data_IF_747189330852
#
_entry.id   IF_747189330852
#
_cell.length_a   1.000
_cell.length_b   1.000
_cell.length_c   1.000
_cell.angle_alpha   90.00
_cell.angle_beta   90.00
_cell.angle_gamma   90.00
#
_symmetry.space_group_name_H-M   'P 1'
#
loop_
_entity.id
_entity.type
_entity.pdbx_description
1 polymer ?
#
# COMPACT_ATOMS: atom_id res chain seq x y z
N UNK A 1 44.98 65.67 -4.74
CA UNK A 1 44.54 65.26 -3.47
C UNK A 1 43.00 64.81 -3.41
N UNK A 2 42.50 63.57 -3.03
CA UNK A 2 41.06 63.35 -3.38
C UNK A 2 40.74 63.01 -4.59
N UNK A 3 40.89 61.58 -5.29
CA UNK A 3 40.04 60.26 -4.95
C UNK A 3 38.64 60.17 -5.44
N UNK A 4 38.29 59.29 -6.71
CA UNK A 4 37.61 57.55 -6.69
C UNK A 4 35.76 58.47 -7.01
N UNK A 5 35.21 58.40 -7.96
CA UNK A 5 33.62 58.17 -8.23
C UNK A 5 33.35 57.64 -8.88
N UNK A 6 33.71 56.31 -8.77
CA UNK A 6 33.01 55.04 -9.38
C UNK A 6 32.36 54.17 -8.62
N UNK A 7 31.15 53.79 -8.96
CA UNK A 7 29.90 53.19 -8.47
C UNK A 7 28.99 53.27 -7.59
N UNK A 8 28.00 53.21 -8.03
CA UNK A 8 26.49 53.41 -7.48
C UNK A 8 25.68 52.91 -8.25
N UNK A 9 26.09 51.40 -8.54
CA UNK A 9 25.20 50.91 -9.61
C UNK A 9 23.41 50.42 -8.14
N UNK A 10 22.39 50.98 -7.96
CA UNK A 10 21.53 50.23 -7.20
C UNK A 10 21.18 48.96 -7.03
N UNK A 11 21.83 48.41 -5.87
CA UNK A 11 21.02 47.03 -5.78
C UNK A 11 20.03 46.87 -5.99
N UNK A 12 19.57 46.14 -7.40
CA UNK A 12 17.81 45.72 -6.64
C UNK A 12 17.60 45.04 -5.60
N UNK A 13 16.87 45.07 -4.99
CA UNK A 13 16.47 44.43 -3.96
C UNK A 13 15.90 43.00 -4.12
N UNK A 14 16.59 41.93 -3.57
CA UNK A 14 15.50 40.55 -4.51
C UNK A 14 14.14 40.23 -3.37
N UNK A 15 13.56 39.65 -3.93
CA UNK A 15 12.09 39.57 -3.38
C UNK A 15 12.53 38.29 -2.14
N UNK A 16 11.66 39.06 -1.38
CA UNK A 16 11.91 38.18 0.05
C UNK A 16 11.12 36.61 -0.48
N UNK A 17 11.75 35.50 -0.35
CA UNK A 17 10.11 34.45 -0.39
C UNK A 17 9.79 34.75 1.01
N UNK A 18 8.35 34.75 0.84
CA UNK A 18 7.33 35.06 2.15
C UNK A 18 7.37 33.46 2.39
N UNK A 19 7.77 33.16 3.86
CA UNK A 19 7.62 32.27 4.66
C UNK A 19 6.36 31.03 4.22
N UNK A 20 6.16 29.76 3.79
CA UNK A 20 5.20 29.16 3.56
C UNK A 20 4.56 28.92 5.10
N UNK A 21 3.03 29.24 4.94
CA UNK A 21 1.76 28.91 6.41
C UNK A 21 2.56 27.50 6.96
N UNK A 22 2.21 27.48 8.18
CA UNK A 22 2.40 26.17 8.74
C UNK A 22 1.15 25.35 8.07
N UNK A 23 1.93 23.70 7.49
CA UNK A 23 1.04 22.74 7.13
C UNK A 23 -0.17 22.76 8.44
N UNK A 24 -1.25 22.90 8.03
CA UNK A 24 -2.72 22.61 9.20
C UNK A 24 -2.75 21.00 9.18
N UNK A 25 -2.45 20.68 10.32
CA UNK A 25 -2.34 19.29 10.49
C UNK A 25 -3.75 18.82 10.12
N UNK A 26 -4.07 18.12 9.27
CA UNK A 26 -4.92 17.27 8.91
C UNK A 26 -5.63 16.19 10.30
N UNK A 27 -6.52 16.63 10.80
CA UNK A 27 -7.21 16.10 11.85
C UNK A 27 -7.41 14.51 11.52
N UNK A 28 -6.52 13.38 11.67
CA UNK A 28 -7.30 11.80 11.58
C UNK A 28 -8.60 11.98 11.89
N UNK A 29 -9.78 11.69 10.46
CA UNK A 29 -10.74 11.58 11.01
C UNK A 29 -11.26 10.35 11.62
N UNK A 30 -12.13 10.46 12.95
CA UNK A 30 -12.69 9.43 14.02
C UNK A 30 -12.67 8.23 13.13
N UNK A 31 -12.18 6.98 13.40
CA UNK A 31 -12.41 5.60 13.22
C UNK A 31 -13.83 5.74 13.21
N UNK A 32 -14.63 5.83 11.84
CA UNK A 32 -16.15 5.45 12.22
C UNK A 32 -15.86 4.05 11.66
N UNK A 33 -16.52 2.91 12.78
CA UNK A 33 -16.82 1.76 13.07
C UNK A 33 -16.64 0.95 11.45
N UNK A 34 -16.10 0.15 11.34
CA UNK A 34 -16.23 -0.56 9.92
C UNK A 34 -17.90 -1.07 9.29
N UNK A 35 -18.01 -0.11 8.61
CA UNK A 35 -19.62 -0.70 8.47
C UNK A 35 -19.83 -1.62 7.72
N UNK A 36 -20.44 -2.18 8.21
CA UNK A 36 -21.52 -3.91 8.28
C UNK A 36 -21.18 -4.49 7.22
N UNK A 37 -20.63 -3.69 6.20
CA UNK A 37 -21.11 -4.52 4.55
C UNK A 37 -19.84 -5.23 4.24
N UNK A 38 -19.02 -5.25 4.59
CA UNK A 38 -18.15 -6.45 4.30
C UNK A 38 -16.78 -7.13 5.75
N UNK A 39 -17.70 -7.07 6.53
CA UNK A 39 -16.50 -8.04 7.88
C UNK A 39 -18.28 -8.45 8.45
N UNK A 40 -18.59 -9.72 8.64
CA UNK A 40 -19.15 -10.33 9.80
C UNK A 40 -18.21 -10.51 11.20
N UNK A 41 -18.62 -9.72 12.24
CA UNK A 41 -17.82 -9.51 13.58
C UNK A 41 -17.65 -10.67 14.46
N UNK A 42 -17.43 -11.96 13.88
CA UNK A 42 -17.69 -12.95 14.74
C UNK A 42 -17.68 -13.94 13.90
N UNK A 43 -16.79 -14.80 14.02
CA UNK A 43 -16.43 -16.00 13.18
C UNK A 43 -17.15 -16.96 13.09
N UNK A 44 -17.56 -17.77 12.04
CA UNK A 44 -18.52 -18.65 11.94
C UNK A 44 -18.07 -20.40 12.31
N UNK A 45 -17.04 -20.17 12.09
CA UNK A 45 -16.33 -21.60 12.59
C UNK A 45 -15.55 -22.11 12.04
N UNK A 46 -15.16 -23.31 11.62
CA UNK A 46 -13.84 -24.08 10.77
C UNK A 46 -14.85 -25.12 10.05
N UNK A 47 -14.20 -24.67 8.55
CA UNK A 47 -14.35 -25.30 7.71
C UNK A 47 -13.68 -25.92 7.10
N UNK A 48 -14.02 -27.09 5.80
CA UNK A 48 -12.78 -28.24 5.33
C UNK A 48 -13.10 -27.38 4.26
N UNK A 49 -11.51 -27.87 3.94
CA UNK A 49 -11.52 -27.70 2.29
C UNK A 49 -12.13 -28.79 1.09
N UNK A 50 -13.18 -28.36 0.28
CA UNK A 50 -13.59 -29.44 -0.82
C UNK A 50 -13.09 -29.19 -1.66
N UNK A 51 -12.90 -28.39 -2.43
CA UNK A 51 -12.20 -28.72 -4.18
C UNK A 51 -11.21 -27.66 -4.00
N UNK A 52 -9.63 -27.41 -4.94
CA UNK A 52 -8.81 -26.84 -5.13
C UNK A 52 -9.00 -26.86 -6.60
N UNK A 53 -8.52 -25.78 -7.38
CA UNK A 53 -8.47 -25.49 -8.77
C UNK A 53 -7.47 -24.35 -8.86
N UNK A 54 -6.47 -24.78 -8.94
CA UNK A 54 -5.63 -23.42 -9.10
C UNK A 54 -5.61 -22.72 -7.86
N UNK A 55 -5.06 -21.39 -8.08
CA UNK A 55 -5.84 -20.65 -6.94
C UNK A 55 -7.09 -20.69 -5.84
N UNK A 56 -8.01 -21.38 -6.82
CA UNK A 56 -9.21 -21.14 -6.34
C UNK A 56 -10.11 -22.40 -5.43
N UNK A 57 -10.16 -21.99 -4.63
CA UNK A 57 -10.18 -23.02 -3.07
C UNK A 57 -11.84 -23.03 -2.62
N UNK A 58 -12.18 -24.18 -2.78
CA UNK A 58 -13.90 -24.09 -2.35
C UNK A 58 -14.06 -24.79 -1.09
N UNK A 59 -14.45 -23.94 0.26
CA UNK A 59 -14.11 -24.35 1.38
C UNK A 59 -15.90 -24.33 1.79
N UNK A 60 -15.97 -26.05 2.45
CA UNK A 60 -17.51 -26.37 2.99
C UNK A 60 -17.44 -26.06 4.67
N UNK A 61 -18.70 -25.43 4.76
CA UNK A 61 -18.78 -24.76 6.11
C UNK A 61 -19.78 -26.55 6.72
N UNK A 62 -19.53 -26.72 7.82
CA UNK A 62 -20.67 -27.61 8.43
C UNK A 62 -21.82 -26.90 9.04
N UNK A 63 -21.65 -25.63 9.31
CA UNK A 63 -22.93 -24.72 9.92
C UNK A 63 -23.74 -24.11 8.92
N UNK A 64 -24.85 -23.94 8.82
CA UNK A 64 -25.76 -22.85 8.21
C UNK A 64 -25.51 -21.28 8.15
N UNK A 65 -24.87 -21.00 8.97
CA UNK A 65 -23.60 -19.57 8.65
C UNK A 65 -23.15 -20.10 7.99
N UNK A 66 -22.71 -19.06 7.21
CA UNK A 66 -21.25 -18.75 6.17
C UNK A 66 -20.63 -17.51 6.41
N UNK A 67 -19.62 -17.88 6.23
CA UNK A 67 -18.22 -16.23 6.64
C UNK A 67 -18.53 -15.66 5.56
N UNK A 68 -18.70 -13.93 5.99
CA UNK A 68 -19.28 -12.71 5.02
C UNK A 68 -18.24 -12.94 3.87
N UNK A 69 -18.34 -12.16 2.24
CA UNK A 69 -18.02 -12.03 1.38
C UNK A 69 -16.83 -11.28 1.56
N UNK A 70 -15.62 -10.87 1.21
CA UNK A 70 -14.56 -10.47 1.38
C UNK A 70 -13.64 -11.10 3.27
N UNK A 71 -14.30 -11.89 4.15
CA UNK A 71 -13.65 -11.86 4.84
C UNK A 71 -12.14 -13.33 4.65
N UNK A 72 -11.41 -13.28 5.48
CA UNK A 72 -10.12 -14.05 5.81
C UNK A 72 -10.39 -15.64 6.14
N UNK A 73 -9.93 -16.86 5.85
CA UNK A 73 -9.76 -17.78 6.25
C UNK A 73 -8.26 -18.80 6.54
N UNK A 74 -7.93 -19.02 7.15
CA UNK A 74 -6.74 -19.56 7.78
C UNK A 74 -6.89 -20.80 7.11
N UNK A 75 -5.88 -21.56 6.45
CA UNK A 75 -5.61 -22.48 6.44
C UNK A 75 -4.11 -23.22 6.98
N UNK A 76 -3.73 -24.71 7.41
CA UNK A 76 -2.43 -24.74 7.43
C UNK A 76 -1.82 -25.93 6.03
N UNK A 77 -1.11 -25.48 5.42
CA UNK A 77 -0.23 -26.04 4.19
C UNK A 77 0.92 -26.80 4.65
N UNK A 78 0.87 -27.76 5.12
CA UNK A 78 2.66 -28.68 5.18
C UNK A 78 3.63 -27.17 6.46
N UNK A 79 2.88 -26.72 7.72
CA UNK A 79 3.25 -26.07 8.48
C UNK A 79 3.56 -24.56 8.21
N UNK A 80 2.64 -24.11 6.62
CA UNK A 80 2.78 -22.62 6.54
C UNK A 80 1.29 -22.29 6.70
N UNK A 81 1.59 -20.90 7.44
CA UNK A 81 -0.17 -20.53 7.40
C UNK A 81 -0.37 -19.92 5.71
N UNK A 82 -1.13 -20.62 5.11
CA UNK A 82 -2.20 -20.23 3.84
C UNK A 82 -3.62 -19.41 4.15
N UNK A 83 -3.17 -18.05 3.49
CA UNK A 83 -4.59 -17.34 4.03
C UNK A 83 -5.64 -17.31 2.52
N UNK A 84 -6.57 -17.29 2.72
CA UNK A 84 -7.77 -17.36 1.46
C UNK A 84 -8.75 -16.16 2.07
N UNK A 85 -8.97 -15.39 0.78
CA UNK A 85 -10.28 -14.44 1.04
C UNK A 85 -11.10 -14.86 0.28
N UNK A 86 -12.84 -14.92 1.33
CA UNK A 86 -13.62 -15.45 0.13
C UNK A 86 -14.24 -14.54 -0.71
N UNK A 87 -14.28 -14.65 -2.26
CA UNK A 87 -14.78 -14.19 -2.89
C UNK A 87 -16.29 -14.27 -3.19
N UNK A 88 -17.23 -15.55 -3.45
CA UNK A 88 -18.34 -15.42 -3.54
C UNK A 88 -19.02 -17.14 -2.78
N UNK A 89 -20.16 -17.12 -2.43
CA UNK A 89 -21.36 -18.45 -1.92
C UNK A 89 -21.70 -18.82 -3.27
N UNK A 90 -21.43 -20.14 -3.06
CA UNK A 90 -22.07 -21.48 -4.05
C UNK A 90 -22.95 -21.96 -3.91
N UNK A 91 -23.56 -21.64 -2.53
CA UNK A 91 -24.69 -22.80 -1.89
C UNK A 91 -24.69 -23.47 -1.16
N UNK A 92 -24.92 -24.37 -0.73
CA UNK A 92 -25.51 -25.82 -0.18
C UNK A 92 -23.53 -25.82 0.88
N UNK A 93 -24.25 -24.52 1.76
CA UNK A 93 -22.49 -24.41 2.76
C UNK A 93 -21.26 -24.15 2.40
N UNK A 94 -21.33 -23.89 0.82
CA UNK A 94 -19.79 -23.96 -0.10
C UNK A 94 -19.88 -22.19 -0.22
N UNK A 95 -18.18 -22.37 0.34
CA UNK A 95 -17.89 -20.80 -0.06
C UNK A 95 -16.48 -21.23 -1.29
N UNK A 96 -16.85 -20.07 -2.21
CA UNK A 96 -15.40 -19.66 -3.20
C UNK A 96 -14.38 -19.13 -2.24
N UNK A 97 -13.39 -19.44 -2.52
CA UNK A 97 -12.13 -18.26 -2.01
C UNK A 97 -11.00 -18.15 -2.95
N UNK A 98 -10.21 -17.01 -2.73
CA UNK A 98 -9.05 -17.26 -3.58
C UNK A 98 -7.67 -17.30 -2.52
N UNK A 99 -6.54 -17.91 -2.61
CA UNK A 99 -5.96 -18.36 -2.32
C UNK A 99 -4.67 -17.06 -2.63
N UNK A 100 -4.00 -16.83 -1.40
CA UNK A 100 -3.18 -15.41 -1.38
C UNK A 100 -1.76 -15.57 -1.73
N UNK A 101 -1.74 -17.01 -1.04
CA UNK A 101 0.24 -18.00 -1.85
C UNK A 101 -0.31 -19.21 -2.36
N UNK A 102 0.38 -19.93 -3.03
CA UNK A 102 0.39 -21.22 -3.64
C UNK A 102 -0.47 -22.26 -2.63
N UNK A 103 -1.47 -22.70 -3.29
CA UNK A 103 -1.93 -24.13 -3.34
C UNK A 103 -1.54 -25.08 -3.51
N UNK A 104 -0.04 -25.23 -4.04
CA UNK A 104 0.85 -26.54 -3.51
C UNK A 104 0.83 -27.40 -2.85
N UNK A 105 0.48 -28.69 -2.67
CA UNK A 105 0.27 -29.43 -1.21
C UNK A 105 -0.69 -29.58 -0.39
N UNK A 106 -2.05 -28.13 -0.87
CA UNK A 106 -2.96 -28.35 -0.29
C UNK A 106 -3.92 -29.57 -0.16
N UNK A 107 -4.49 -30.35 0.61
CA UNK A 107 -5.60 -31.32 0.73
C UNK A 107 -6.91 -31.17 0.78
N UNK A 108 -7.88 -31.74 0.16
CA UNK A 108 -9.20 -32.00 0.60
C UNK A 108 -9.53 -32.40 1.85
N UNK A 109 -10.04 -32.15 2.86
CA UNK A 109 -10.33 -32.45 3.79
C UNK A 109 -9.78 -31.22 5.08
N UNK A 110 -8.84 -30.58 4.73
CA UNK A 110 -7.63 -29.62 5.46
C UNK A 110 -8.91 -28.55 5.81
N UNK A 111 -8.49 -28.36 7.40
CA UNK A 111 -8.93 -27.43 7.98
C UNK A 111 -8.98 -25.97 7.65
N UNK A 112 -9.99 -25.21 7.45
CA UNK A 112 -9.80 -23.66 7.22
C UNK A 112 -10.19 -22.95 7.78
N UNK A 113 -9.75 -22.19 8.88
CA UNK A 113 -10.54 -21.74 10.27
C UNK A 113 -11.15 -20.65 9.84
N UNK A 114 -11.91 -19.76 9.86
CA UNK A 114 -12.77 -18.28 9.26
C UNK A 114 -12.34 -17.10 10.94
N UNK A 115 -11.48 -16.27 10.64
CA UNK A 115 -10.87 -15.37 11.41
C UNK A 115 -12.05 -14.43 11.65
N UNK A 116 -12.62 -14.14 11.14
CA UNK A 116 -14.16 -13.34 11.46
C UNK A 116 -13.51 -11.63 10.72
N UNK A 117 -12.64 -11.89 10.08
CA UNK A 117 -12.54 -10.26 9.67
C UNK A 117 -11.99 -10.33 8.45
N UNK A 118 -11.64 -9.43 7.40
CA UNK A 118 -11.20 -9.26 6.00
C UNK A 118 -9.67 -9.29 6.28
N UNK A 119 -8.45 -9.80 5.47
CA UNK A 119 -7.47 -9.79 5.24
C UNK A 119 -6.98 -8.12 6.20
N UNK A 120 -6.18 -8.20 7.25
CA UNK A 120 -5.69 -7.26 7.74
C UNK A 120 -4.02 -7.24 8.00
N UNK A 121 -3.90 -6.00 7.58
CA UNK A 121 -2.18 -5.71 7.72
C UNK A 121 -1.95 -4.93 8.68
N UNK A 122 -0.22 -4.55 9.13
CA UNK A 122 -0.42 -3.71 9.92
C UNK A 122 0.04 -2.18 9.63
N UNK A 123 -0.02 -1.12 9.66
CA UNK A 123 0.31 -0.11 9.34
C UNK A 123 0.72 1.25 10.24
N UNK A 124 1.05 2.31 10.30
CA UNK A 124 1.53 3.42 10.96
C UNK A 124 3.39 3.13 10.64
N UNK A 125 3.70 4.12 11.37
CA UNK A 125 5.28 3.99 11.29
C UNK A 125 6.10 3.07 11.80
N UNK A 126 6.13 1.74 12.40
CA UNK A 126 6.29 0.71 12.47
C UNK A 126 6.88 -0.11 10.99
N UNK A 127 5.80 0.23 9.99
CA UNK A 127 6.04 -0.04 8.22
C UNK A 127 6.90 0.44 7.41
N UNK A 128 7.65 1.72 8.03
CA UNK A 128 8.51 2.79 7.21
C UNK A 128 9.76 1.92 6.96
N UNK A 129 10.26 1.60 6.13
CA UNK A 129 11.53 0.83 5.42
C UNK A 129 11.35 -0.20 5.68
N UNK A 130 10.14 -0.99 5.59
CA UNK A 130 9.74 -2.84 5.66
C UNK A 130 9.34 -2.52 4.35
N UNK A 131 9.68 -4.22 4.12
CA UNK A 131 8.64 -5.25 3.01
C UNK A 131 8.05 -6.14 3.31
N UNK A 132 6.47 -6.25 3.07
CA UNK A 132 5.52 -6.41 3.03
C UNK A 132 4.94 -7.02 1.75
N UNK A 133 4.12 -8.50 2.14
CA UNK A 133 3.38 -8.89 0.99
C UNK A 133 2.14 -8.55 1.14
N UNK A 134 1.57 -9.40 0.30
CA UNK A 134 -0.06 -8.85 0.13
C UNK A 134 -1.19 -9.06 1.50
N UNK A 135 -0.76 -10.28 2.63
CA UNK A 135 -1.21 -10.17 3.65
C UNK A 135 -0.44 -9.51 4.91
N UNK A 136 0.46 -8.81 4.59
CA UNK A 136 1.12 -8.01 5.51
C UNK A 136 2.12 -8.69 6.05
N UNK A 137 2.83 -10.12 5.52
CA UNK A 137 3.92 -10.38 6.08
C UNK A 137 4.93 -9.94 5.88
N UNK A 138 6.06 -9.35 6.62
CA UNK A 138 7.69 -9.26 6.07
C UNK A 138 8.14 -10.15 5.66
N UNK A 139 8.89 -9.63 4.38
CA UNK A 139 9.66 -10.42 3.19
C UNK A 139 11.01 -9.90 3.12
N UNK A 140 11.04 -9.26 3.92
CA UNK A 140 12.67 -8.80 4.21
C UNK A 140 13.78 -9.27 5.11
N UNK A 141 13.09 -10.26 5.57
CA UNK A 141 14.04 -11.46 6.77
C UNK A 141 14.49 -10.19 7.65
N UNK A 142 13.84 -9.71 8.04
CA UNK A 142 14.46 -8.27 9.35
C UNK A 142 13.53 -8.49 10.64
N UNK A 143 12.77 -9.52 10.89
CA UNK A 143 11.96 -9.94 11.96
C UNK A 143 10.86 -9.75 11.95
N UNK A 144 9.58 -9.69 12.65
CA UNK A 144 8.25 -9.39 12.78
C UNK A 144 7.85 -7.65 12.77
N UNK A 145 7.34 -7.29 11.91
CA UNK A 145 6.93 -5.54 12.07
C UNK A 145 5.92 -5.64 13.67
N UNK A 146 6.54 -5.08 14.33
CA UNK A 146 5.81 -4.19 15.83
C UNK A 146 5.20 -2.79 15.60
N UNK A 147 3.95 -3.66 15.14
CA UNK A 147 2.78 -2.29 14.40
C UNK A 147 1.75 -2.38 15.77
N UNK A 148 1.65 -1.94 16.68
CA UNK A 148 0.07 -1.52 17.73
C UNK A 148 -1.22 -1.50 16.65
N UNK A 149 -1.38 -1.04 15.44
CA UNK A 149 -2.54 -0.81 14.56
C UNK A 149 -2.49 -2.05 13.50
N UNK A 150 -3.62 -2.45 13.28
CA UNK A 150 -3.86 -3.31 12.18
C UNK A 150 -5.01 -2.72 10.91
N UNK A 151 -5.07 -2.69 10.01
CA UNK A 151 -6.01 -2.18 9.43
C UNK A 151 -6.65 -3.32 8.16
N UNK A 152 -8.17 -3.56 7.65
CA UNK A 152 -8.44 -4.63 6.51
C UNK A 152 -8.27 -3.76 5.45
N UNK A 153 -7.59 -4.31 4.44
CA UNK A 153 -7.58 -3.94 3.08
C UNK A 153 -9.12 -3.64 2.38
N UNK A 154 -10.30 -3.95 2.96
CA UNK A 154 -11.40 -3.88 2.29
C UNK A 154 -11.80 -2.55 2.82
N UNK A 155 -12.23 -1.52 2.30
CA UNK A 155 -12.38 -0.50 3.13
C UNK A 155 -13.61 0.38 1.61
N UNK A 156 -14.48 0.40 2.43
CA UNK A 156 -15.66 2.13 1.37
C UNK A 156 -14.43 2.92 1.28
N UNK A 157 -15.12 3.53 -0.37
CA UNK A 157 -14.53 4.93 -0.53
C UNK A 157 -15.04 5.63 0.70
N UNK A 158 -13.93 7.11 0.25
CA UNK A 158 -14.69 8.03 0.96
C UNK A 158 -16.03 9.11 0.86
N UNK A 159 -16.89 9.01 1.93
CA UNK A 159 -17.94 10.00 1.42
C UNK A 159 -17.74 11.18 0.54
N UNK A 160 -18.65 11.69 -0.34
CA UNK A 160 -19.09 12.68 -1.46
C UNK A 160 -18.59 13.82 0.29
N UNK A 161 -18.81 13.81 1.17
CA UNK A 161 -19.10 15.28 2.24
C UNK A 161 -17.23 14.83 2.39
N UNK A 162 -16.70 14.61 2.35
CA UNK A 162 -15.01 14.15 3.11
C UNK A 162 -14.18 14.37 1.91
N UNK A 163 -14.86 14.74 0.54
CA UNK A 163 -13.83 14.96 -0.54
C UNK A 163 -13.75 16.30 -0.39
N UNK A 164 -11.90 16.70 -0.45
CA UNK A 164 -11.76 17.97 -0.31
C UNK A 164 -11.90 18.33 -1.85
N UNK A 165 -12.87 19.80 -1.84
CA UNK A 165 -12.75 20.54 -3.35
C UNK A 165 -11.96 21.28 -3.73
N UNK A 166 -11.07 21.54 -3.19
CA UNK A 166 -9.36 22.57 -2.80
C UNK A 166 -8.39 22.05 -4.53
N UNK A 167 -8.02 22.70 -5.37
CA UNK A 167 -7.01 22.70 -6.72
C UNK A 167 -5.73 23.05 -5.82
N UNK A 168 -5.15 22.08 -5.07
CA UNK A 168 -3.82 22.37 -4.48
C UNK A 168 -3.02 21.80 -5.51
N UNK A 169 -1.63 22.64 -6.31
CA UNK A 169 -0.44 22.23 -7.11
C UNK A 169 0.42 21.48 -6.33
N UNK A 170 1.20 20.00 -6.44
CA UNK A 170 2.05 19.82 -5.91
C UNK A 170 3.38 19.57 -6.27
N UNK A 171 4.04 20.40 -6.08
CA UNK A 171 5.35 20.78 -6.96
C UNK A 171 6.31 19.50 -6.79
N UNK A 172 6.97 18.98 -7.80
CA UNK A 172 8.01 17.96 -8.07
C UNK A 172 8.65 17.97 -7.75
N UNK A 173 9.25 19.18 -8.59
CA UNK A 173 10.62 19.50 -8.92
C UNK A 173 11.29 19.09 -10.22
N UNK A 174 10.27 18.77 -10.79
CA UNK A 174 10.75 17.89 -12.20
C UNK A 174 10.32 19.04 -13.04
N UNK A 175 11.42 19.50 -13.74
CA UNK A 175 10.40 20.67 -14.72
C UNK A 175 9.80 20.74 -15.79
N UNK A 176 9.97 19.50 -16.52
CA UNK A 176 8.94 19.06 -17.35
C UNK A 176 7.29 18.92 -17.14
N UNK A 177 7.44 18.37 -15.98
CA UNK A 177 5.88 18.33 -14.74
C UNK A 177 5.57 18.96 -14.68
N UNK A 178 6.33 20.01 -13.87
CA UNK A 178 5.73 21.20 -12.95
C UNK A 178 5.35 22.20 -14.39
N UNK A 179 6.32 22.35 -15.38
CA UNK A 179 5.82 23.67 -16.37
C UNK A 179 4.60 22.97 -17.08
N UNK A 180 4.63 21.59 -17.75
CA UNK A 180 3.44 21.21 -18.95
C UNK A 180 2.30 20.26 -18.23
N UNK A 181 2.37 19.28 -16.77
CA UNK A 181 1.62 18.77 -16.55
C UNK A 181 1.41 18.68 -15.19
N UNK A 182 1.23 20.13 -14.17
CA UNK A 182 1.61 19.74 -13.23
C UNK A 182 0.40 19.01 -12.18
N UNK A 183 0.94 18.32 -11.36
CA UNK A 183 0.43 17.47 -10.50
C UNK A 183 -0.60 18.07 -9.41
N UNK A 184 -2.01 18.16 -9.54
CA UNK A 184 -2.91 18.18 -8.09
C UNK A 184 -2.20 17.03 -7.22
N UNK A 185 -2.71 17.82 -5.80
CA UNK A 185 -2.19 17.11 -4.81
C UNK A 185 -3.81 16.86 -4.42
N UNK A 186 -3.51 15.41 -3.68
CA UNK A 186 -4.56 14.28 -3.41
C UNK A 186 -5.11 13.73 -4.98
N UNK A 187 -4.62 14.01 -6.13
CA UNK A 187 -4.95 13.52 -7.67
C UNK A 187 -4.49 12.44 -8.14
N UNK A 188 -4.94 11.19 -9.12
CA UNK A 188 -4.46 10.62 -9.27
C UNK A 188 -3.50 10.61 -10.56
N UNK A 189 -2.55 10.45 -10.55
CA UNK A 189 -1.21 10.77 -11.37
C UNK A 189 -1.05 9.44 -12.39
N UNK A 190 -1.25 8.87 -13.65
CA UNK A 190 -1.03 7.86 -14.99
C UNK A 190 0.13 8.17 -15.18
N UNK A 191 1.18 7.14 -15.11
CA UNK A 191 2.92 7.14 -16.01
C UNK A 191 2.38 6.03 -16.90
N UNK A 192 2.25 6.76 -18.32
CA UNK A 192 1.97 5.46 -19.84
C UNK A 192 3.13 5.84 -20.29
N UNK A 193 3.77 4.54 -20.48
CA UNK A 193 5.14 4.29 -21.33
C UNK A 193 5.08 2.48 -21.66
N UNK A 194 6.07 2.34 -22.68
CA UNK A 194 6.62 1.00 -22.83
C UNK A 194 7.35 0.77 -21.80
N UNK A 195 8.55 -0.42 -22.40
CA UNK A 195 9.22 -1.00 -21.40
C UNK A 195 10.38 0.20 -21.75
N UNK A 196 11.31 -0.24 -20.42
CA UNK A 196 12.64 0.70 -20.31
C UNK A 196 12.79 2.09 -20.96
N UNK A 197 11.52 2.95 -20.94
CA UNK A 197 11.60 4.06 -21.20
C UNK A 197 11.73 4.72 -19.67
N UNK A 198 12.37 4.47 -18.35
CA UNK A 198 12.90 4.92 -17.17
C UNK A 198 11.05 5.15 -16.46
N UNK A 199 10.42 4.53 -16.47
CA UNK A 199 9.18 4.88 -15.56
C UNK A 199 9.54 4.61 -13.92
N UNK A 200 10.02 3.90 -13.59
CA UNK A 200 10.54 3.43 -11.97
C UNK A 200 12.07 4.09 -11.39
N UNK A 201 12.74 5.07 -12.18
CA UNK A 201 13.77 5.68 -12.16
C UNK A 201 12.64 7.29 -12.03
N UNK A 202 12.03 7.19 -12.77
CA UNK A 202 11.12 8.69 -12.69
C UNK A 202 10.08 8.47 -11.50
N UNK A 203 9.76 7.48 -10.84
CA UNK A 203 9.32 7.23 -9.53
C UNK A 203 9.73 7.37 -8.37
N UNK A 204 10.89 6.77 -8.39
CA UNK A 204 12.06 7.16 -7.66
C UNK A 204 12.05 8.47 -7.36
N UNK A 205 13.15 8.76 -8.30
CA UNK A 205 13.24 10.16 -8.22
C UNK A 205 11.63 11.73 -7.48
N UNK A 206 10.42 10.83 -7.82
CA UNK A 206 9.36 11.60 -7.51
C UNK A 206 9.27 11.39 -5.99
N UNK A 207 10.14 10.32 -5.87
CA UNK A 207 9.80 10.17 -4.45
C UNK A 207 11.02 10.68 -3.29
N UNK A 208 12.12 10.25 -3.84
CA UNK A 208 13.07 11.35 -3.12
C UNK A 208 12.95 12.84 -3.44
N UNK A 209 12.39 13.40 -4.40
CA UNK A 209 11.93 14.53 -4.05
C UNK A 209 11.07 15.01 -2.86
N UNK A 210 10.21 14.46 -3.12
CA UNK A 210 8.52 14.41 -2.11
C UNK A 210 8.96 14.34 -0.94
N UNK A 211 9.51 13.40 -0.37
CA UNK A 211 10.38 12.99 0.82
C UNK A 211 11.13 14.26 1.35
N UNK A 212 12.22 14.49 0.28
CA UNK A 212 12.97 16.34 0.72
C UNK A 212 12.29 16.74 0.85
N UNK A 213 11.19 17.26 -0.11
CA UNK A 213 10.72 18.68 0.25
C UNK A 213 9.33 18.66 0.89
N UNK A 214 8.44 17.77 0.93
CA UNK A 214 7.35 18.08 1.50
C UNK A 214 7.14 16.86 2.92
N UNK A 215 8.22 16.68 3.75
CA UNK A 215 8.38 15.99 4.59
C UNK A 215 7.26 14.76 4.80
N UNK A 216 6.68 14.19 3.75
CA UNK A 216 5.76 13.38 3.47
C UNK A 216 6.55 11.74 3.36
N UNK A 217 5.73 11.05 3.90
CA UNK A 217 5.96 9.59 3.50
C UNK A 217 5.35 8.82 2.81
N UNK A 218 5.75 8.03 1.65
CA UNK A 218 5.55 7.58 0.69
C UNK A 218 5.43 5.92 0.65
N UNK A 219 4.03 5.43 0.31
CA UNK A 219 4.16 4.04 0.28
C UNK A 219 4.43 3.36 -1.30
N UNK A 220 4.76 2.54 -1.85
CA UNK A 220 5.23 1.77 -2.78
C UNK A 220 4.75 0.34 -3.27
N UNK A 221 3.75 0.25 -3.70
CA UNK A 221 3.07 -1.04 -4.11
C UNK A 221 3.34 -1.65 -5.48
N UNK A 222 4.62 -2.60 -5.53
CA UNK A 222 4.66 -3.19 -6.75
C UNK A 222 3.83 -4.29 -7.21
N UNK A 223 3.21 -4.08 -7.57
CA UNK A 223 1.73 -5.07 -8.29
C UNK A 223 2.32 -5.95 -9.49
N UNK A 224 2.23 -7.07 -9.88
CA UNK A 224 3.05 -7.45 -11.01
C UNK A 224 4.35 -6.81 -11.89
N UNK A 225 5.06 -6.31 -10.80
CA UNK A 225 6.47 -6.06 -11.05
C UNK A 225 7.42 -7.29 -11.48
N UNK A 226 8.28 -7.31 -12.06
CA UNK A 226 9.45 -8.04 -11.62
C UNK A 226 10.09 -8.20 -10.62
N UNK A 227 10.34 -9.04 -10.10
CA UNK A 227 10.84 -9.37 -8.61
C UNK A 227 12.96 -8.54 -8.74
N UNK A 228 13.42 -8.54 -10.10
CA UNK A 228 14.48 -7.78 -10.11
C UNK A 228 14.10 -6.26 -9.92
N UNK A 229 13.46 -5.67 -10.47
CA UNK A 229 12.95 -4.58 -10.32
C UNK A 229 12.55 -4.22 -9.32
N UNK A 230 11.83 -4.69 -8.03
CA UNK A 230 12.17 -4.69 -6.54
C UNK A 230 12.90 -4.18 -5.82
N UNK A 231 13.73 -5.34 -6.02
CA UNK A 231 15.36 -5.58 -5.73
C UNK A 231 15.75 -4.65 -5.88
N UNK A 232 16.19 -4.07 -6.84
CA UNK A 232 16.66 -2.53 -7.59
C UNK A 232 16.19 -1.69 -7.10
N UNK A 233 14.96 -1.34 -7.03
CA UNK A 233 14.28 -0.15 -6.18
C UNK A 233 14.70 0.07 -4.97
N UNK A 234 14.92 -1.15 -3.96
CA UNK A 234 15.35 -1.31 -2.88
C UNK A 234 16.82 -0.94 -2.38
N UNK A 235 17.59 -1.53 -3.33
CA UNK A 235 18.50 -0.90 -2.85
C UNK A 235 19.21 0.25 -3.49
N UNK A 236 18.60 1.19 -4.70
CA UNK A 236 18.66 2.25 -5.08
C UNK A 236 17.98 3.18 -3.60
N UNK A 237 16.93 2.97 -3.02
CA UNK A 237 16.08 3.55 -2.24
C UNK A 237 17.51 3.45 -1.05
N UNK A 238 18.21 2.38 -0.74
CA UNK A 238 19.10 2.46 0.64
C UNK A 238 20.56 3.28 0.06
N UNK A 239 20.74 3.55 -0.95
CA UNK A 239 22.13 4.03 -1.76
C UNK A 239 21.51 6.02 -0.98
N UNK A 240 20.24 6.04 -1.81
CA UNK A 240 19.87 7.54 -1.93
C UNK A 240 19.51 7.53 -0.23
N UNK A 241 19.60 6.99 0.49
CA UNK A 241 18.97 7.52 1.97
C UNK A 241 17.85 7.24 2.36
N UNK A 242 16.62 7.23 1.51
CA UNK A 242 15.55 7.36 1.55
C UNK A 242 14.71 5.90 2.84
N UNK A 243 15.23 4.88 2.21
CA UNK A 243 15.36 3.56 2.98
C UNK A 243 16.81 3.84 4.19
N UNK A 244 16.28 3.85 5.48
CA UNK A 244 17.22 3.92 6.90
C UNK A 244 17.36 2.64 7.18
N UNK A 245 17.92 2.04 7.53
CA UNK A 245 17.77 0.55 8.31
C UNK A 245 17.67 0.49 9.54
N UNK A 246 19.25 1.14 10.20
CA UNK A 246 19.25 1.96 11.62
C UNK A 246 18.66 3.63 12.06
N UNK A 247 17.69 4.09 10.97
CA UNK A 247 17.52 5.57 11.17
C UNK A 247 15.55 5.35 10.32
N UNK A 248 15.38 6.97 10.36
CA UNK A 248 14.33 7.20 9.78
C UNK A 248 13.02 7.28 8.47
N UNK A 249 13.15 5.74 8.17
CA UNK A 249 12.82 5.56 6.69
C UNK A 249 11.77 6.21 6.89
N UNK A 250 11.39 6.71 5.15
CA UNK A 250 10.29 7.83 4.60
C UNK A 250 9.15 7.04 3.84
N UNK A 251 9.47 5.70 3.53
CA UNK A 251 8.74 4.84 2.28
C UNK A 251 8.59 3.24 2.83
N UNK A 252 7.37 2.72 2.54
CA UNK A 252 7.05 1.69 3.07
C UNK A 252 6.82 0.83 1.62
N UNK A 253 7.40 -0.40 1.73
CA UNK A 253 7.03 -1.29 0.49
C UNK A 253 6.27 -2.21 0.67
N UNK A 254 5.28 -2.30 -0.29
CA UNK A 254 4.48 -3.49 -0.39
C UNK A 254 4.50 -4.19 -1.80
N UNK A 255 5.16 -5.64 -2.19
CA UNK A 255 5.26 -6.67 -3.26
C UNK A 255 4.14 -7.10 -3.32
N UNK A 256 3.59 -7.77 -4.67
CA UNK A 256 2.71 -8.60 -4.93
C UNK A 256 3.08 -8.91 -6.36
N UNK A 257 4.50 -9.69 -6.43
CA UNK A 257 5.31 -10.13 -7.32
C UNK A 257 4.96 -10.98 -8.19
N UNK A 258 5.59 -11.36 -9.72
CA UNK A 258 4.97 -11.87 -10.63
C UNK A 258 4.83 -13.26 -10.59
N UNK A 259 5.50 -13.82 -9.33
CA UNK A 259 5.80 -15.35 -9.24
C UNK A 259 4.61 -15.35 -8.00
N UNK A 260 4.06 -14.48 -7.29
CA UNK A 260 2.50 -15.03 -6.78
C UNK A 260 1.61 -15.03 -7.35
N UNK A 261 0.46 -15.88 -7.03
CA UNK A 261 -0.79 -16.55 -7.38
C UNK A 261 -1.89 -15.29 -7.92
N UNK A 262 -2.30 -15.38 -8.98
CA UNK A 262 -3.09 -14.56 -9.69
C UNK A 262 -4.10 -13.68 -8.61
N UNK A 263 -3.63 -12.93 -7.60
CA UNK A 263 -4.67 -12.79 -6.43
C UNK A 263 -5.30 -10.86 -7.38
N UNK A 264 -6.62 -11.37 -7.23
CA UNK A 264 -7.11 -10.19 -7.28
C UNK A 264 -6.89 -8.98 -6.32
N UNK A 265 -5.90 -7.98 -6.28
CA UNK A 265 -5.46 -7.23 -5.39
C UNK A 265 -6.25 -6.27 -5.85
N UNK A 266 -7.34 -5.66 -4.89
CA UNK A 266 -7.65 -4.66 -5.02
C UNK A 266 -7.23 -3.86 -3.68
N UNK A 267 -5.73 -3.24 -3.92
CA UNK A 267 -5.25 -2.37 -3.07
C UNK A 267 -6.06 -1.39 -3.43
N UNK A 268 -6.71 -0.99 -2.65
CA UNK A 268 -7.12 0.39 -1.98
C UNK A 268 -6.24 1.37 -1.74
N UNK A 269 -5.54 2.04 -3.03
CA UNK A 269 -4.76 3.26 -2.33
C UNK A 269 -4.68 3.40 -1.20
N UNK A 270 -5.87 3.87 -1.13
CA UNK A 270 -6.52 4.51 0.79
C UNK A 270 -5.80 4.04 2.24
N UNK A 271 -5.24 2.70 2.00
CA UNK A 271 -5.08 1.41 2.97
C UNK A 271 -4.02 2.24 4.18
N UNK A 272 -2.86 3.48 3.63
CA UNK A 272 -2.12 3.91 4.76
C UNK A 272 -2.53 5.86 4.46
#
# INVERSE_FOLDING_TARGET
>A
MFKSGISSFARAARPAFRAAAPLRAVKPAPFRALNSRFASTSGVGDGKIYQVIGAVVDVKFDTAKLPAILNALETDNNGQKLVLEVSQHLGESVVRCIAMDGTEGLTRGALAKDTGAPITIPVGNATLGRIMNVTGDPIDERGPIKSENHLPIHREAPEFTEQSTAAEILATGIKVVDLIAPYARGGKIGLFGGAGVGKTVFIQELINNIAKAHGGYSVFTGVGERTREGNDLYHEMQETSVIQLDGESKVALVFGQMNEPPVPVPVSPSLV
#
